data_IF_171044449310
#
_entry.id   IF_171044449310
#
_cell.length_a   1.000
_cell.length_b   1.000
_cell.length_c   1.000
_cell.angle_alpha   90.00
_cell.angle_beta   90.00
_cell.angle_gamma   90.00
#
_symmetry.space_group_name_H-M   'P 1'
#
loop_
_entity.id
_entity.type
_entity.pdbx_description
1 polymer ?
#
# COMPACT_ATOMS: atom_id res chain seq x y z
N UNK A 1 -7.39 24.99 -20.44
CA UNK A 1 -8.58 24.46 -19.56
C UNK A 1 -8.33 23.01 -19.33
N UNK A 2 -8.15 22.31 -18.10
CA UNK A 2 -8.12 21.15 -17.29
C UNK A 2 -9.76 20.62 -17.75
N UNK A 3 -9.72 19.51 -18.21
CA UNK A 3 -10.78 18.89 -18.80
C UNK A 3 -11.06 17.74 -18.16
N UNK A 4 -11.62 16.67 -17.92
CA UNK A 4 -12.23 15.90 -16.94
C UNK A 4 -13.15 14.80 -18.30
N UNK A 5 -12.26 14.09 -18.74
CA UNK A 5 -13.31 12.97 -19.39
C UNK A 5 -13.94 11.75 -18.55
N UNK A 6 -15.15 11.85 -18.69
CA UNK A 6 -15.96 10.51 -17.58
C UNK A 6 -16.04 9.58 -18.22
N UNK A 7 -15.79 8.42 -17.86
CA UNK A 7 -15.38 6.90 -19.00
C UNK A 7 -16.55 6.24 -18.10
N UNK A 8 -17.39 5.87 -19.21
CA UNK A 8 -18.82 5.07 -19.02
C UNK A 8 -18.46 3.66 -18.17
N UNK A 9 -19.41 3.00 -17.90
CA UNK A 9 -18.89 1.37 -17.15
C UNK A 9 -19.23 0.54 -18.26
N UNK A 10 -17.55 -0.09 -18.39
CA UNK A 10 -16.81 -0.81 -18.65
C UNK A 10 -16.13 -0.36 -20.08
N UNK A 11 -15.43 1.22 -19.90
CA UNK A 11 -14.43 1.99 -20.32
C UNK A 11 -13.95 1.96 -19.67
N UNK A 12 -12.31 2.06 -20.17
CA UNK A 12 -11.03 1.75 -19.55
C UNK A 12 -9.47 2.42 -20.23
N UNK A 13 -9.20 2.96 -19.73
CA UNK A 13 -7.73 3.49 -20.81
C UNK A 13 -6.70 2.66 -19.59
N UNK A 14 -5.67 3.19 -20.40
CA UNK A 14 -4.47 2.94 -19.56
C UNK A 14 -3.38 3.97 -18.98
N UNK A 15 -2.74 3.59 -17.60
CA UNK A 15 -1.37 3.98 -17.38
C UNK A 15 0.02 3.88 -17.48
N UNK A 16 0.62 4.18 -18.57
CA UNK A 16 1.94 3.65 -18.79
C UNK A 16 2.85 3.88 -18.00
N UNK A 17 3.52 3.60 -17.36
CA UNK A 17 4.68 4.23 -16.75
C UNK A 17 5.88 4.60 -17.27
N UNK A 18 6.53 5.29 -16.90
CA UNK A 18 7.77 6.05 -17.61
C UNK A 18 8.99 5.47 -17.40
N UNK A 19 8.79 3.84 -16.90
CA UNK A 19 10.25 3.11 -16.65
C UNK A 19 9.89 2.24 -18.23
N UNK A 20 8.86 2.33 -19.12
CA UNK A 20 8.98 1.67 -20.01
C UNK A 20 8.13 0.28 -20.21
N UNK A 21 7.96 -0.54 -19.02
CA UNK A 21 7.39 -1.68 -18.86
C UNK A 21 6.33 -2.17 -18.42
N UNK A 22 5.60 -1.07 -17.74
CA UNK A 22 4.39 -1.40 -16.73
C UNK A 22 3.07 -0.33 -17.42
N UNK A 23 2.43 -1.63 -17.53
CA UNK A 23 0.81 -0.81 -18.28
C UNK A 23 -0.10 -1.45 -16.86
N UNK A 24 -1.38 -0.51 -16.40
CA UNK A 24 -2.17 -0.65 -15.52
C UNK A 24 -3.55 0.19 -16.15
N UNK A 25 -4.62 -0.73 -16.36
CA UNK A 25 -6.15 -0.37 -16.39
C UNK A 25 -6.29 0.63 -15.02
N UNK A 26 -7.27 1.78 -15.82
CA UNK A 26 -7.55 2.83 -15.43
C UNK A 26 -9.11 3.24 -15.88
N UNK A 27 -9.77 3.67 -14.87
CA UNK A 27 -11.71 4.16 -15.49
C UNK A 27 -11.86 5.00 -14.29
N UNK A 28 -13.31 5.01 -14.67
CA UNK A 28 -14.15 5.95 -14.35
C UNK A 28 -14.07 7.44 -14.13
N UNK A 29 -12.49 8.39 -14.43
CA UNK A 29 -12.54 9.65 -14.58
C UNK A 29 -10.98 9.82 -14.83
N UNK A 30 -10.89 10.29 -15.67
CA UNK A 30 -9.70 10.88 -16.75
C UNK A 30 -9.54 12.39 -16.49
N UNK A 31 -8.64 12.87 -15.68
CA UNK A 31 -7.93 14.27 -15.32
C UNK A 31 -7.11 14.75 -16.74
N UNK A 32 -7.63 15.31 -17.45
CA UNK A 32 -6.39 16.07 -19.24
C UNK A 32 -5.60 16.93 -18.20
N UNK A 33 -5.12 17.09 -17.69
CA UNK A 33 -3.76 18.10 -17.20
C UNK A 33 -2.71 18.44 -18.16
N UNK A 34 -1.80 19.26 -17.36
CA UNK A 34 -0.59 20.19 -18.14
C UNK A 34 -0.03 19.88 -16.55
N UNK A 35 1.64 19.46 -16.47
CA UNK A 35 2.54 19.62 -15.64
C UNK A 35 3.07 21.31 -15.81
N UNK A 36 3.21 22.13 -14.48
CA UNK A 36 3.56 23.00 -13.92
C UNK A 36 4.84 22.61 -12.99
N UNK A 37 6.06 22.86 -13.34
CA UNK A 37 7.23 21.94 -12.68
C UNK A 37 6.87 20.64 -12.00
N UNK A 38 6.14 20.07 -12.22
CA UNK A 38 5.91 18.64 -11.91
C UNK A 38 6.64 18.02 -12.97
N UNK A 39 6.92 16.63 -12.53
CA UNK A 39 7.54 15.62 -13.31
C UNK A 39 6.71 14.49 -13.43
N UNK A 40 6.57 13.69 -14.56
CA UNK A 40 5.69 12.89 -14.95
C UNK A 40 6.43 12.19 -14.77
N UNK A 41 5.67 10.84 -14.32
CA UNK A 41 6.12 9.44 -14.10
C UNK A 41 5.76 8.37 -14.60
N UNK A 42 4.03 8.93 -15.05
CA UNK A 42 3.34 7.80 -16.09
C UNK A 42 2.63 9.06 -16.83
N UNK A 43 2.13 8.19 -18.13
CA UNK A 43 0.97 8.96 -18.93
C UNK A 43 -0.35 8.02 -19.27
N UNK A 44 -1.27 8.69 -20.41
CA UNK A 44 -2.24 7.89 -20.74
C UNK A 44 -1.83 6.90 -22.19
N UNK A 45 -2.22 5.69 -22.02
CA UNK A 45 -2.16 4.98 -23.15
C UNK A 45 -2.57 5.28 -24.45
N UNK A 46 -4.07 5.48 -23.91
CA UNK A 46 -4.95 5.26 -25.04
C UNK A 46 -5.89 6.91 -25.18
N UNK A 47 -6.50 7.15 -26.17
CA UNK A 47 -7.61 7.70 -26.46
C UNK A 47 -6.72 9.36 -26.69
N UNK A 48 -7.26 10.41 -27.39
CA UNK A 48 -7.14 12.04 -27.47
C UNK A 48 -6.52 12.25 -26.40
N UNK A 49 -5.47 12.00 -25.36
CA UNK A 49 -5.32 12.32 -24.64
C UNK A 49 -3.80 11.55 -24.08
N UNK A 50 -3.65 10.40 -25.49
CA UNK A 50 -2.80 9.47 -25.10
C UNK A 50 -0.97 10.49 -24.99
N UNK A 51 -0.40 9.79 -24.18
CA UNK A 51 0.71 10.65 -23.93
C UNK A 51 0.83 11.75 -22.78
N UNK A 52 -0.51 11.98 -22.22
CA UNK A 52 -0.65 13.26 -21.32
C UNK A 52 -0.42 12.85 -19.72
N UNK A 53 -0.12 13.60 -18.66
CA UNK A 53 0.27 12.79 -17.72
C UNK A 53 -0.59 12.06 -16.77
N UNK A 54 -1.02 11.29 -16.48
CA UNK A 54 -1.53 10.11 -15.46
C UNK A 54 -0.99 10.07 -14.16
N UNK A 55 0.46 10.33 -13.67
CA UNK A 55 0.76 10.34 -12.50
C UNK A 55 2.12 11.49 -12.73
N UNK A 56 1.86 12.61 -11.55
CA UNK A 56 2.69 13.52 -11.64
C UNK A 56 3.66 13.52 -10.19
N UNK A 57 4.24 14.06 -10.26
CA UNK A 57 5.72 14.15 -8.83
C UNK A 57 5.72 15.74 -8.63
N UNK A 58 5.24 16.54 -8.04
CA UNK A 58 5.87 17.82 -7.32
C UNK A 58 7.25 17.77 -6.30
N UNK A 59 8.07 18.32 -6.34
CA UNK A 59 9.01 18.32 -5.41
C UNK A 59 8.73 19.83 -4.46
N UNK A 60 8.58 20.02 -3.72
CA UNK A 60 8.58 20.94 -2.91
C UNK A 60 9.10 21.35 -1.46
N UNK A 61 10.38 22.14 -1.44
CA UNK A 61 11.33 21.99 0.17
C UNK A 61 11.24 20.80 0.03
N UNK A 62 10.94 20.40 0.80
CA UNK A 62 11.56 18.74 1.48
C UNK A 62 11.26 17.84 1.20
N UNK A 63 9.63 17.92 0.54
CA UNK A 63 8.54 17.22 0.77
C UNK A 63 8.44 17.14 -1.03
N UNK A 64 7.63 16.15 -1.29
CA UNK A 64 7.16 15.66 -2.41
C UNK A 64 5.22 15.59 -2.46
N UNK A 65 4.62 16.07 -3.37
CA UNK A 65 3.07 15.70 -3.58
C UNK A 65 3.38 15.05 -4.56
N UNK A 66 2.34 13.74 -4.61
CA UNK A 66 2.09 12.93 -6.11
C UNK A 66 0.51 13.25 -6.21
N UNK A 67 0.42 12.79 -7.49
CA UNK A 67 -0.95 13.18 -8.37
C UNK A 67 -1.21 12.05 -8.80
N UNK A 68 -2.34 11.30 -8.93
CA UNK A 68 -3.41 10.00 -9.83
C UNK A 68 -4.28 10.51 -10.23
N UNK A 69 -4.24 10.67 -11.43
CA UNK A 69 -4.98 11.69 -12.70
C UNK A 69 -6.20 10.59 -12.87
N UNK A 70 -6.38 9.11 -12.31
CA UNK A 70 -7.48 9.25 -12.70
C UNK A 70 -7.93 8.03 -11.93
N UNK A 71 -8.86 6.67 -11.83
CA UNK A 71 -8.87 5.40 -11.11
C UNK A 71 -8.69 4.39 -11.49
N UNK A 72 -6.83 4.71 -10.64
CA UNK A 72 -6.82 3.43 -11.29
C UNK A 72 -6.94 1.93 -10.98
N UNK A 73 -6.34 0.54 -11.60
CA UNK A 73 -6.66 -0.49 -10.98
C UNK A 73 -5.66 -0.90 -9.41
N UNK A 74 -6.11 -1.77 -8.38
CA UNK A 74 -5.58 -1.98 -7.48
C UNK A 74 -4.08 -2.10 -7.86
N UNK A 75 -4.21 -2.84 -8.88
CA UNK A 75 -1.78 -3.80 -8.79
C UNK A 75 -1.09 -2.17 -9.33
N UNK A 76 -2.04 -1.34 -9.54
CA UNK A 76 -1.24 0.20 -10.28
C UNK A 76 -0.86 0.58 -8.39
N UNK A 77 -1.82 1.14 -7.79
CA UNK A 77 -1.50 1.15 -6.16
C UNK A 77 -0.73 0.23 -5.04
N UNK A 78 -0.83 -0.57 -5.43
CA UNK A 78 0.39 -1.52 -4.89
C UNK A 78 1.58 -1.39 -5.28
N UNK A 79 1.90 -1.23 -6.68
CA UNK A 79 3.05 -0.68 -6.80
C UNK A 79 3.96 0.59 -6.26
N UNK A 80 2.66 1.33 -6.54
CA UNK A 80 2.91 2.93 -6.53
C UNK A 80 3.44 2.91 -4.89
N UNK A 81 2.45 2.57 -4.30
CA UNK A 81 2.39 2.60 -2.52
C UNK A 81 4.15 1.94 -2.42
N UNK A 82 4.00 0.55 -2.45
CA UNK A 82 4.91 -0.47 -2.30
C UNK A 82 6.93 0.74 -2.64
N UNK A 83 6.70 1.33 -3.87
CA UNK A 83 7.86 2.03 -4.03
C UNK A 83 8.10 3.10 -3.31
N UNK A 84 6.85 3.98 -2.66
CA UNK A 84 6.44 4.81 -1.45
C UNK A 84 7.11 4.57 -0.29
N UNK A 85 7.22 3.50 0.07
CA UNK A 85 7.34 2.05 1.43
C UNK A 85 8.60 2.70 1.47
N UNK A 86 9.52 2.01 0.43
CA UNK A 86 10.59 1.72 0.37
C UNK A 86 11.59 2.97 0.02
N UNK A 87 11.32 3.82 -0.41
CA UNK A 87 11.78 4.83 -0.66
C UNK A 87 11.88 5.79 0.68
N UNK A 88 10.96 6.09 1.27
CA UNK A 88 10.86 6.22 2.40
C UNK A 88 11.15 5.52 3.88
N UNK A 89 11.49 4.38 3.73
CA UNK A 89 12.03 3.05 4.75
C UNK A 89 10.39 3.28 5.86
N UNK A 90 9.48 2.94 5.11
CA UNK A 90 8.51 2.67 6.18
C UNK A 90 8.52 2.20 6.71
N UNK A 91 7.99 1.62 8.18
CA UNK A 91 7.76 0.13 8.23
C UNK A 91 6.37 -1.10 8.34
N UNK A 92 6.72 -2.13 8.19
CA UNK A 92 5.26 -2.81 7.88
C UNK A 92 5.62 -3.78 7.98
N UNK A 93 4.23 -5.08 8.40
CA UNK A 93 4.47 -6.17 8.21
C UNK A 93 4.10 -6.50 6.81
N UNK A 94 5.01 -7.50 6.04
CA UNK A 94 4.05 -8.85 5.24
C UNK A 94 3.42 -9.67 5.65
N UNK A 95 2.17 -9.05 5.39
CA UNK A 95 0.62 -9.75 5.57
C UNK A 95 0.24 -10.72 4.50
N UNK A 96 -0.02 -12.27 4.88
CA UNK A 96 -0.85 -12.63 4.12
C UNK A 96 -2.56 -12.05 3.76
N UNK A 97 -3.28 -12.47 2.99
CA UNK A 97 -4.04 -11.24 2.11
C UNK A 97 -5.13 -11.58 3.83
N UNK A 98 -6.01 -10.76 4.05
CA UNK A 98 -7.08 -10.76 4.59
C UNK A 98 -6.29 -10.68 6.18
N UNK A 99 -5.49 -10.93 6.79
CA UNK A 99 -4.71 -10.83 8.05
C UNK A 99 -4.09 -9.16 8.60
N UNK A 100 -4.76 -8.68 9.45
CA UNK A 100 -4.59 -7.14 9.54
C UNK A 100 -3.60 -7.40 10.57
N UNK A 101 -2.62 -6.44 10.43
CA UNK A 101 -1.87 -6.04 11.73
C UNK A 101 -1.43 -4.39 11.98
N UNK A 102 -2.45 -3.79 12.73
CA UNK A 102 -2.23 -2.54 13.45
C UNK A 102 -1.33 -2.59 14.61
N UNK A 103 -0.37 -1.45 14.94
CA UNK A 103 0.39 -0.93 16.21
C UNK A 103 -0.19 -0.16 17.53
N UNK A 104 -0.27 0.04 18.55
CA UNK A 104 -1.02 0.89 19.43
C UNK A 104 0.21 0.80 20.48
N UNK A 105 0.50 2.36 20.70
CA UNK A 105 1.91 2.59 21.58
C UNK A 105 0.69 2.73 23.21
N UNK A 106 1.35 2.05 24.23
CA UNK A 106 1.08 2.61 25.61
C UNK A 106 2.28 2.30 26.62
N UNK A 107 2.29 3.36 27.67
CA UNK A 107 3.29 3.19 28.48
C UNK A 107 4.59 2.93 27.83
N UNK A 108 5.36 3.48 26.86
CA UNK A 108 6.62 3.25 26.30
C UNK A 108 6.63 1.66 25.40
N UNK A 109 5.54 0.86 25.42
CA UNK A 109 5.22 -0.95 24.68
C UNK A 109 4.29 -0.38 23.54
N UNK A 110 5.04 -1.26 22.82
CA UNK A 110 4.19 -1.18 21.39
C UNK A 110 3.07 -2.92 21.91
N UNK A 111 1.99 -2.57 21.79
CA UNK A 111 0.91 -3.54 21.55
C UNK A 111 0.86 -3.51 20.02
N UNK A 112 0.94 -4.81 19.56
CA UNK A 112 0.67 -5.67 18.22
C UNK A 112 -1.08 -6.22 17.97
N UNK A 113 -1.59 -5.85 17.45
CA UNK A 113 -3.35 -6.56 17.00
C UNK A 113 -2.61 -7.23 15.85
N UNK A 114 -3.24 -8.50 15.90
CA UNK A 114 -2.81 -9.45 14.52
C UNK A 114 -4.61 -10.11 14.87
N UNK A 115 -5.10 -9.55 13.11
CA UNK A 115 -6.41 -10.08 12.89
C UNK A 115 -6.31 -10.91 11.84
N UNK A 116 -6.75 -12.26 12.14
CA UNK A 116 -7.12 -12.94 10.70
C UNK A 116 -8.66 -12.42 10.73
N UNK A 117 -8.82 -12.22 9.32
CA UNK A 117 -10.48 -11.60 8.89
C UNK A 117 -10.86 -13.15 8.06
N UNK A 118 -10.26 -13.97 7.49
CA UNK A 118 -10.61 -15.17 6.96
C UNK A 118 -11.19 -16.59 7.51
N UNK A 119 -12.04 -16.92 6.86
CA UNK A 119 -13.24 -17.88 7.53
C UNK A 119 -11.86 -19.26 7.54
N UNK A 120 -10.21 -19.15 6.88
CA UNK A 120 -9.70 -20.32 7.02
C UNK A 120 -8.49 -19.55 7.74
N UNK A 121 -7.26 -20.66 7.92
CA UNK A 121 -6.40 -20.31 9.34
C UNK A 121 -5.18 -19.68 8.39
N UNK A 122 -4.35 -18.61 8.91
CA UNK A 122 -3.67 -18.10 8.45
C UNK A 122 -2.26 -18.26 8.93
N UNK A 123 -0.95 -17.68 8.15
CA UNK A 123 0.38 -17.79 9.15
C UNK A 123 1.02 -16.48 8.69
N UNK A 124 0.94 -15.66 9.59
CA UNK A 124 1.87 -14.62 10.12
C UNK A 124 3.54 -14.56 10.40
N UNK A 125 4.72 -14.27 8.93
CA UNK A 125 5.53 -14.57 9.36
C UNK A 125 6.31 -13.32 10.17
N UNK A 126 6.69 -14.05 11.62
CA UNK A 126 7.44 -12.45 12.09
C UNK A 126 9.02 -12.41 12.19
N UNK A 127 9.52 -11.14 12.56
CA UNK A 127 10.82 -10.84 12.70
C UNK A 127 11.36 -11.63 13.62
N UNK A 128 12.45 -11.35 13.81
CA UNK A 128 13.74 -12.37 14.92
C UNK A 128 13.25 -12.07 16.25
N UNK A 129 12.08 -11.03 16.32
CA UNK A 129 11.85 -10.98 18.28
C UNK A 129 11.43 -12.42 18.81
N UNK A 130 11.14 -12.47 20.04
CA UNK A 130 10.51 -13.27 20.80
C UNK A 130 9.27 -12.31 21.36
N UNK A 131 7.81 -12.84 20.87
CA UNK A 131 6.74 -12.49 21.35
C UNK A 131 6.15 -13.06 22.81
N UNK A 132 4.60 -12.17 23.12
CA UNK A 132 4.04 -12.83 24.12
C UNK A 132 3.13 -12.85 23.57
N UNK A 133 1.67 -13.76 23.32
CA UNK A 133 0.07 -13.39 23.12
C UNK A 133 -0.03 -13.08 24.51
N UNK A 134 -0.93 -11.55 24.37
CA UNK A 134 -1.29 -11.52 26.01
C UNK A 134 -2.36 -12.19 26.14
N UNK A 135 -3.04 -12.94 25.19
CA UNK A 135 -4.38 -13.45 24.94
C UNK A 135 -4.23 -14.66 25.72
N UNK A 136 -3.17 -15.53 25.53
CA UNK A 136 -2.82 -17.15 25.92
C UNK A 136 -1.69 -17.25 26.61
N UNK A 137 -1.02 -16.11 26.75
CA UNK A 137 0.40 -16.15 27.20
C UNK A 137 1.08 -16.98 26.97
N UNK A 138 0.95 -17.12 25.79
CA UNK A 138 1.88 -18.13 24.49
C UNK A 138 3.14 -17.01 24.60
N UNK A 139 4.39 -18.29 23.80
CA UNK A 139 6.01 -17.66 23.83
C UNK A 139 5.65 -17.70 22.36
N UNK A 140 5.72 -16.83 21.83
CA UNK A 140 5.91 -16.89 19.78
C UNK A 140 7.05 -16.02 19.43
N UNK A 141 7.26 -17.01 18.28
CA UNK A 141 8.82 -16.26 17.52
C UNK A 141 8.83 -16.99 16.08
N UNK A 142 9.42 -15.93 14.89
CA UNK A 142 9.47 -16.41 13.83
C UNK A 142 8.32 -16.57 12.99
N UNK A 143 7.20 -16.98 13.69
CA UNK A 143 5.20 -17.25 12.75
C UNK A 143 4.48 -17.53 13.86
N UNK A 144 3.17 -16.60 13.58
CA UNK A 144 2.16 -16.91 14.41
C UNK A 144 1.44 -17.71 13.22
N UNK A 145 0.89 -18.56 14.22
CA UNK A 145 -0.55 -19.12 13.45
C UNK A 145 -1.60 -18.63 14.03
N UNK A 146 -2.95 -18.23 13.42
CA UNK A 146 -4.03 -17.73 13.53
C UNK A 146 -5.06 -19.20 12.76
N UNK A 147 -5.90 -19.47 14.14
CA UNK A 147 -7.05 -19.75 12.99
C UNK A 147 -8.08 -18.66 12.34
N UNK A 148 -9.79 -19.69 11.94
CA UNK A 148 -10.15 -18.45 11.05
C UNK A 148 -10.82 -17.43 12.00
N UNK A 149 -10.94 -16.15 11.98
CA UNK A 149 -11.35 -15.11 12.64
C UNK A 149 -10.30 -15.26 13.90
N UNK A 150 -9.43 -15.70 13.92
CA UNK A 150 -8.80 -15.28 15.19
C UNK A 150 -8.00 -14.18 15.14
N UNK A 151 -8.07 -13.87 16.52
CA UNK A 151 -7.04 -12.56 17.26
C UNK A 151 -5.46 -12.57 17.92
N UNK A 152 -4.57 -12.45 17.55
CA UNK A 152 -3.77 -12.29 18.64
C UNK A 152 -3.12 -10.99 19.26
N UNK A 153 -2.65 -10.84 20.32
CA UNK A 153 -2.02 -9.43 20.84
C UNK A 153 -0.87 -9.68 21.60
N UNK A 154 -0.05 -9.49 20.51
CA UNK A 154 1.67 -9.13 21.08
C UNK A 154 2.36 -8.27 21.47
N UNK A 155 3.42 -8.55 22.38
CA UNK A 155 4.35 -8.22 23.17
C UNK A 155 5.51 -7.95 22.99
N UNK A 156 6.47 -7.61 22.38
CA UNK A 156 7.92 -8.14 22.08
C UNK A 156 8.47 -8.39 24.05
N UNK A 157 8.95 -9.49 24.04
CA UNK A 157 9.75 -9.64 25.28
C UNK A 157 10.88 -9.12 25.19
N UNK A 158 11.54 -8.56 26.23
CA UNK A 158 12.67 -8.27 26.19
C UNK A 158 13.84 -9.22 26.88
N UNK A 159 14.90 -9.20 25.95
CA UNK A 159 15.41 -9.94 26.66
C UNK A 159 15.74 -10.12 27.92
N UNK A 160 15.80 -11.30 29.03
CA UNK A 160 16.47 -11.19 30.63
C UNK A 160 17.45 -11.17 30.23
N UNK A 161 18.16 -10.18 31.31
CA UNK A 161 19.43 -10.29 31.02
C UNK A 161 20.08 -10.97 32.26
#
# INVERSE_FOLDING_TARGET
LEEIDALYEGQHNTIVMSDGGRIFACGHLADILHTEGAETLATYGDDFYAGMPALTKNTFGKGAAYYIASDPQLAFLEVFYGQLIDQYGLDGWDTPNGVEVTKRYKDGKALIFVLNHNAEASTLKLDDNTYTNLLNNQTITKQLELGAYDVAILVTREATS
#
